data_IF_955192080803
#
_entry.id   IF_955192080803
#
_cell.length_a   1.000
_cell.length_b   1.000
_cell.length_c   1.000
_cell.angle_alpha   90.00
_cell.angle_beta   90.00
_cell.angle_gamma   90.00
#
_symmetry.space_group_name_H-M   'P 1'
#
loop_
_entity.id
_entity.type
_entity.pdbx_description
1 polymer ?
#
# COMPACT_ATOMS: atom_id res chain seq x y z
N UNK A 1 -16.55 3.42 -7.46
CA UNK A 1 -15.30 3.86 -7.51
C UNK A 1 -15.20 4.89 -5.65
N UNK A 2 -16.32 5.90 -5.75
CA UNK A 2 -16.04 6.92 -4.57
C UNK A 2 -16.72 6.19 -3.19
N UNK A 3 -17.19 4.96 -3.07
CA UNK A 3 -17.77 4.25 -1.88
C UNK A 3 -16.19 3.35 -1.12
N UNK A 4 -15.62 3.01 -2.52
CA UNK A 4 -14.63 1.98 -2.18
C UNK A 4 -12.98 2.52 -1.61
N UNK A 5 -12.77 3.86 -2.31
CA UNK A 5 -11.93 4.73 -1.57
C UNK A 5 -11.97 5.31 -0.15
N UNK A 6 -13.62 5.92 -0.01
CA UNK A 6 -13.72 6.15 1.43
C UNK A 6 -13.93 4.81 2.37
N UNK A 7 -14.06 3.79 1.63
CA UNK A 7 -13.56 2.59 2.92
C UNK A 7 -12.54 1.96 2.88
N UNK A 8 -11.43 2.69 1.94
CA UNK A 8 -9.61 2.90 2.28
C UNK A 8 -9.61 4.22 3.11
N UNK A 9 -10.03 4.95 3.01
CA UNK A 9 -9.46 5.98 4.11
C UNK A 9 -10.14 5.57 5.70
N UNK A 10 -11.41 5.28 5.52
CA UNK A 10 -11.52 4.52 6.89
C UNK A 10 -10.94 3.92 8.02
N UNK A 11 -10.33 3.11 7.01
CA UNK A 11 -8.82 1.97 7.26
C UNK A 11 -7.88 3.26 8.05
N UNK A 12 -8.01 4.28 8.35
CA UNK A 12 -6.62 5.23 8.64
C UNK A 12 -7.33 5.79 9.21
N UNK A 13 -8.78 6.13 9.87
CA UNK A 13 -9.27 6.77 10.90
C UNK A 13 -8.88 7.23 12.18
N UNK A 14 -8.59 5.82 12.96
CA UNK A 14 -7.75 5.41 13.99
C UNK A 14 -6.48 6.26 14.21
N UNK A 15 -5.49 6.37 13.20
CA UNK A 15 -4.79 6.47 13.10
C UNK A 15 -3.94 8.01 12.91
N UNK A 16 -4.83 8.51 12.12
CA UNK A 16 -5.46 10.03 12.47
C UNK A 16 -5.30 10.49 13.23
N UNK A 17 -6.95 10.12 13.74
CA UNK A 17 -7.22 10.53 15.45
C UNK A 17 -6.27 10.73 16.15
N UNK A 18 -5.30 9.21 16.39
CA UNK A 18 -4.24 9.61 17.06
C UNK A 18 -3.19 10.54 17.49
N UNK A 19 -2.78 10.96 15.85
CA UNK A 19 -2.17 12.13 15.62
C UNK A 19 -2.88 12.90 15.67
N UNK A 20 -4.30 13.42 16.31
CA UNK A 20 -5.10 14.64 16.00
C UNK A 20 -5.18 14.97 14.27
N UNK A 21 -4.68 14.40 13.73
CA UNK A 21 -4.71 14.82 11.74
C UNK A 21 -6.31 14.64 11.51
N UNK A 22 -6.76 16.05 11.01
CA UNK A 22 -7.69 16.10 9.88
C UNK A 22 -7.67 15.54 8.86
N UNK A 23 -8.46 13.78 8.92
CA UNK A 23 -8.40 13.54 7.13
C UNK A 23 -9.47 13.61 6.90
N UNK A 24 -9.59 14.29 5.77
CA UNK A 24 -10.96 14.86 4.69
C UNK A 24 -10.86 13.96 3.38
N UNK A 25 -11.63 13.53 3.33
CA UNK A 25 -12.52 13.30 2.16
C UNK A 25 -13.54 13.89 1.18
N UNK A 26 -12.87 14.70 -0.18
CA UNK A 26 -13.50 15.28 -0.90
C UNK A 26 -13.89 14.43 -2.35
N UNK A 27 -14.94 13.69 -2.57
CA UNK A 27 -14.99 13.55 -3.71
C UNK A 27 -15.76 14.15 -4.65
N UNK A 28 -15.75 14.28 -6.18
CA UNK A 28 -15.99 15.06 -6.83
C UNK A 28 -17.50 14.95 -7.19
N UNK A 29 -18.24 15.39 -8.02
CA UNK A 29 -19.59 15.37 -7.88
C UNK A 29 -20.09 14.62 -8.58
N UNK A 30 -19.33 13.58 -9.58
CA UNK A 30 -20.06 12.33 -10.33
C UNK A 30 -19.29 11.64 -9.74
N UNK A 31 -19.98 10.35 -9.35
CA UNK A 31 -19.86 9.06 -9.56
C UNK A 31 -19.76 8.11 -10.14
N UNK A 32 -18.10 8.09 -10.37
CA UNK A 32 -17.88 7.34 -12.01
C UNK A 32 -18.13 5.54 -11.71
N UNK A 33 -18.62 5.07 -12.16
CA UNK A 33 -18.26 3.91 -12.94
C UNK A 33 -16.89 3.46 -13.26
N UNK A 34 -15.77 3.13 -12.63
CA UNK A 34 -14.46 2.99 -13.43
C UNK A 34 -13.98 1.48 -13.13
N UNK A 35 -13.54 1.38 -14.57
CA UNK A 35 -12.85 -0.16 -14.59
C UNK A 35 -11.68 -0.08 -13.62
N UNK A 36 -11.32 -0.55 -12.52
CA UNK A 36 -9.83 -0.92 -11.96
C UNK A 36 -9.30 -2.05 -11.00
N UNK A 37 -8.19 -2.47 -10.98
CA UNK A 37 -7.77 -3.35 -9.96
C UNK A 37 -7.87 -3.06 -8.62
N UNK A 38 -8.82 -3.50 -7.77
CA UNK A 38 -9.20 -3.58 -6.66
C UNK A 38 -7.98 -3.74 -5.95
N UNK A 39 -7.18 -4.24 -6.18
CA UNK A 39 -6.06 -4.86 -4.99
C UNK A 39 -4.75 -3.43 -5.46
N UNK A 40 -4.44 -3.58 -6.64
CA UNK A 40 -3.64 -2.52 -7.19
C UNK A 40 -4.03 -0.92 -6.68
N UNK A 41 -5.03 -0.63 -6.60
CA UNK A 41 -5.92 0.70 -6.31
C UNK A 41 -5.67 0.58 -4.70
N UNK A 42 -5.81 -0.48 -3.79
CA UNK A 42 -5.72 -0.55 -2.70
C UNK A 42 -4.21 -0.51 -1.90
N UNK A 43 -3.50 -1.10 -2.69
CA UNK A 43 -2.05 -0.90 -2.19
C UNK A 43 -1.39 0.32 -2.59
N UNK A 44 -1.76 1.23 -3.63
CA UNK A 44 -1.15 2.39 -4.17
C UNK A 44 -2.19 3.82 -3.13
N UNK A 45 -3.23 3.54 -2.59
CA UNK A 45 -3.83 3.97 -1.44
C UNK A 45 -3.41 4.10 -0.42
N UNK A 46 -3.03 3.09 0.09
CA UNK A 46 -2.84 2.73 1.79
C UNK A 46 -1.24 2.96 1.48
N UNK A 47 -0.09 3.10 0.41
CA UNK A 47 0.63 3.46 0.82
C UNK A 47 1.21 4.72 0.69
N UNK A 48 0.34 5.27 -0.07
CA UNK A 48 0.49 6.89 -0.10
C UNK A 48 -0.32 7.68 0.70
N UNK A 49 -1.54 7.10 1.91
CA UNK A 49 -2.24 7.29 3.02
C UNK A 49 -0.77 6.95 4.24
N UNK A 50 -0.52 6.16 4.25
CA UNK A 50 0.48 5.97 5.34
C UNK A 50 1.71 7.05 5.22
N UNK A 51 1.74 7.20 4.33
CA UNK A 51 3.36 8.13 4.24
C UNK A 51 2.46 9.54 4.29
N UNK A 52 1.23 10.27 3.71
CA UNK A 52 0.78 11.00 4.27
C UNK A 52 0.60 10.93 5.56
N UNK A 53 0.00 10.14 6.45
CA UNK A 53 -0.07 10.21 8.11
C UNK A 53 1.58 10.29 8.79
N UNK A 54 2.13 9.51 8.20
CA UNK A 54 3.17 9.07 8.83
C UNK A 54 4.12 10.83 9.10
N UNK A 55 4.24 11.24 7.82
CA UNK A 55 4.99 12.60 7.74
C UNK A 55 3.94 13.71 8.38
N UNK A 56 3.26 14.07 8.95
CA UNK A 56 2.19 15.36 9.13
C UNK A 56 2.30 14.98 10.23
N UNK A 57 2.25 16.12 11.00
CA UNK A 57 2.71 16.38 11.64
C UNK A 57 1.45 16.65 13.24
N UNK A 58 1.27 16.30 13.97
CA UNK A 58 0.27 16.46 14.99
C UNK A 58 -0.52 17.55 15.59
N UNK A 59 -2.02 17.34 14.69
CA UNK A 59 -2.88 18.71 14.25
C UNK A 59 -2.65 18.82 13.43
N UNK A 60 -2.36 18.12 12.40
CA UNK A 60 -2.35 18.25 10.86
C UNK A 60 -3.31 18.05 10.31
N UNK A 61 -3.57 18.10 8.67
CA UNK A 61 -4.29 17.81 7.94
C UNK A 61 -3.95 16.99 6.68
N UNK A 62 -4.99 15.98 6.28
CA UNK A 62 -4.72 15.04 5.23
C UNK A 62 -6.00 15.17 4.46
N UNK A 63 -6.12 15.35 3.17
CA UNK A 63 -6.95 15.67 2.25
C UNK A 63 -6.83 14.87 0.95
N UNK A 64 -7.94 13.89 1.18
CA UNK A 64 -7.52 13.06 0.04
C UNK A 64 -9.42 13.86 -1.14
N UNK A 65 -8.67 14.17 -2.76
CA UNK A 65 -10.13 14.54 -3.51
C UNK A 65 -9.87 13.47 -4.64
N UNK A 66 -11.04 13.41 -5.08
CA UNK A 66 -11.14 12.70 -6.88
C UNK A 66 -12.23 13.63 -7.32
N UNK A 67 -11.43 13.20 -8.49
CA UNK A 67 -12.05 14.14 -9.94
C UNK A 67 -12.48 13.46 -11.07
N UNK A 68 -13.31 13.35 -11.87
CA UNK A 68 -13.59 12.57 -13.09
C UNK A 68 -12.82 14.01 -13.87
N UNK A 69 -11.78 13.95 -14.23
CA UNK A 69 -11.17 14.87 -15.45
C UNK A 69 -11.23 14.60 -17.28
N UNK A 70 -11.73 15.18 -17.39
CA UNK A 70 -12.50 15.38 -18.84
C UNK A 70 -13.91 13.66 -18.83
N UNK A 71 -13.71 12.72 -19.94
CA UNK A 71 -14.55 11.72 -20.24
C UNK A 71 -14.06 10.33 -19.29
N UNK A 72 -12.84 10.54 -19.55
CA UNK A 72 -11.69 9.21 -19.91
C UNK A 72 -10.35 9.20 -18.69
N UNK A 73 -10.46 10.19 -17.88
CA UNK A 73 -9.36 10.23 -16.88
C UNK A 73 -10.33 10.54 -15.20
N UNK A 74 -9.47 9.50 -14.21
CA UNK A 74 -10.08 9.58 -12.96
C UNK A 74 -8.55 9.92 -11.99
N UNK A 75 -9.00 11.53 -11.27
CA UNK A 75 -7.49 11.91 -10.57
C UNK A 75 -8.00 11.54 -9.34
N UNK A 76 -7.08 11.07 -8.50
CA UNK A 76 -6.71 11.08 -6.97
C UNK A 76 -5.96 11.62 -6.30
N UNK A 77 -6.65 12.85 -5.66
CA UNK A 77 -5.16 13.50 -5.15
C UNK A 77 -5.05 13.49 -3.51
N UNK A 78 -4.13 13.01 -2.99
CA UNK A 78 -3.83 13.08 -1.73
C UNK A 78 -2.92 13.57 -1.13
N UNK A 79 -2.90 14.95 -0.71
CA UNK A 79 -2.25 16.06 -0.06
C UNK A 79 -2.46 16.68 1.43
N UNK A 80 -1.15 16.69 2.16
CA UNK A 80 -0.64 16.73 3.39
C UNK A 80 -0.44 17.97 3.59
N UNK A 81 -0.10 18.85 4.61
CA UNK A 81 0.53 19.60 5.14
C UNK A 81 1.66 19.74 6.56
N UNK A 82 2.42 18.07 5.72
CA UNK A 82 3.39 18.06 6.74
C UNK A 82 4.85 18.80 6.26
N UNK A 83 6.32 18.26 6.50
CA UNK A 83 7.15 19.28 6.56
C UNK A 83 7.73 19.25 4.46
N UNK A 84 6.82 18.80 3.83
CA UNK A 84 7.19 18.80 2.49
C UNK A 84 7.99 18.24 2.28
N UNK A 85 8.61 17.95 0.81
CA UNK A 85 10.12 17.35 0.31
C UNK A 85 11.29 18.81 -0.06
N UNK A 86 12.30 18.60 0.06
CA UNK A 86 13.11 19.62 -0.49
C UNK A 86 13.24 19.28 -1.89
N UNK A 87 13.53 20.45 -2.69
CA UNK A 87 13.63 20.01 -4.26
C UNK A 87 14.46 18.99 -4.76
N UNK A 88 15.78 19.07 -4.18
CA UNK A 88 17.23 18.04 -4.54
C UNK A 88 16.55 16.80 -4.21
N UNK A 89 15.35 16.49 -3.47
CA UNK A 89 15.30 15.36 -3.46
C UNK A 89 14.07 14.79 -4.46
N UNK A 90 13.12 16.01 -4.72
CA UNK A 90 11.64 15.32 -5.74
C UNK A 90 12.64 14.82 -7.02
N UNK A 91 13.46 14.57 -7.46
CA UNK A 91 13.71 13.92 -8.90
C UNK A 91 13.97 12.69 -8.13
N UNK A 92 14.39 11.88 -7.42
CA UNK A 92 14.64 10.48 -6.15
C UNK A 92 13.56 9.99 -5.74
N UNK A 93 12.37 10.57 -5.28
CA UNK A 93 11.20 10.54 -4.56
C UNK A 93 10.55 8.96 -5.15
N UNK A 94 10.54 8.39 -6.19
CA UNK A 94 10.27 7.21 -7.06
C UNK A 94 11.54 6.00 -6.55
N UNK A 95 12.68 6.35 -6.85
CA UNK A 95 13.62 5.50 -7.11
C UNK A 95 13.36 4.86 -5.79
N UNK A 96 14.14 3.13 -6.05
CA UNK A 96 13.97 1.97 -5.34
C UNK A 96 15.17 2.47 -4.11
N UNK A 97 14.64 2.25 -2.68
CA UNK A 97 15.96 2.52 -1.41
C UNK A 97 15.88 3.99 -1.82
N UNK A 98 15.55 4.52 -2.22
CA UNK A 98 15.59 6.41 -1.69
C UNK A 98 15.09 6.59 -0.90
N UNK A 99 15.57 7.43 0.34
CA UNK A 99 15.31 7.99 1.36
C UNK A 99 15.70 9.45 1.58
N UNK A 100 15.45 10.21 2.30
CA UNK A 100 16.11 11.68 2.89
C UNK A 100 16.36 11.54 4.25
N UNK A 101 17.65 11.34 4.61
CA UNK A 101 18.39 11.02 5.62
C UNK A 101 18.20 12.47 6.64
N UNK A 102 17.30 12.87 7.28
CA UNK A 102 17.14 13.33 8.44
C UNK A 102 18.65 13.95 9.11
N UNK A 103 18.95 14.23 9.24
CA UNK A 103 20.43 14.22 10.38
C UNK A 103 20.13 14.34 12.03
N UNK A 104 19.23 13.81 12.21
CA UNK A 104 18.72 13.58 13.52
C UNK A 104 18.23 11.92 14.20
N UNK A 105 18.77 11.24 15.11
CA UNK A 105 19.06 10.39 15.88
C UNK A 105 17.26 9.41 16.07
N UNK A 106 16.37 9.83 15.01
CA UNK A 106 15.10 9.24 14.77
C UNK A 106 15.12 8.97 13.25
N UNK A 107 15.81 8.00 12.86
CA UNK A 107 15.29 7.66 11.15
C UNK A 107 13.72 7.03 11.27
N UNK A 108 12.55 7.69 10.70
CA UNK A 108 11.74 7.09 10.90
C UNK A 108 11.84 5.72 9.97
N UNK A 109 11.19 4.40 10.09
CA UNK A 109 11.43 2.93 9.94
C UNK A 109 10.55 3.00 8.51
N UNK A 110 11.35 2.29 7.94
CA UNK A 110 10.61 2.43 5.83
C UNK A 110 11.63 1.78 5.19
N UNK A 111 11.46 1.04 4.36
CA UNK A 111 12.67 0.52 3.33
C UNK A 111 12.88 1.07 2.13
N UNK A 112 12.25 2.20 1.93
CA UNK A 112 12.56 2.97 0.90
C UNK A 112 11.48 2.46 -0.88
N UNK A 113 11.37 1.31 -0.66
CA UNK A 113 10.38 0.43 -1.90
C UNK A 113 8.96 1.20 -1.77
N UNK A 114 8.17 1.94 -0.82
CA UNK A 114 6.57 2.41 -1.12
C UNK A 114 6.17 3.33 -2.37
N UNK A 115 7.20 4.08 -2.02
CA UNK A 115 6.79 5.18 -3.71
C UNK A 115 7.44 4.57 -4.85
N UNK A 116 8.89 3.78 -4.95
CA UNK A 116 8.89 3.01 -6.07
C UNK A 116 7.76 1.91 -6.73
N UNK A 117 6.95 1.34 -5.91
CA UNK A 117 6.05 0.50 -5.97
C UNK A 117 4.68 0.83 -6.35
N UNK A 118 4.69 2.17 -5.79
CA UNK A 118 3.60 2.60 -5.98
C UNK A 118 3.47 3.07 -7.40
N UNK A 119 4.38 3.72 -8.17
CA UNK A 119 5.05 4.23 -9.69
C UNK A 119 4.48 2.99 -10.30
N UNK A 120 5.28 1.45 -10.43
CA UNK A 120 4.52 0.85 -10.73
C UNK A 120 3.48 0.00 -10.87
N UNK A 121 2.77 -0.17 -9.75
CA UNK A 121 1.16 -0.51 -9.76
C UNK A 121 0.44 0.60 -10.70
N UNK A 122 0.36 1.98 -10.72
CA UNK A 122 0.04 2.99 -10.92
C UNK A 122 0.66 2.26 -12.74
N UNK A 123 1.48 2.30 -13.03
CA UNK A 123 1.86 2.01 -14.49
C UNK A 123 0.89 1.05 -14.90
N UNK A 124 1.09 -0.10 -14.22
CA UNK A 124 0.81 -1.36 -14.72
C UNK A 124 -0.86 -1.06 -14.91
N UNK A 125 -1.23 -0.21 -14.34
CA UNK A 125 -2.86 0.00 -14.54
C UNK A 125 -3.19 0.84 -15.74
N UNK A 126 -1.85 1.38 -16.04
CA UNK A 126 -1.91 2.21 -17.41
C UNK A 126 -2.08 3.73 -16.85
N UNK A 127 -1.98 4.19 -15.52
CA UNK A 127 -1.88 5.77 -15.49
C UNK A 127 -0.52 6.36 -14.93
N UNK A 128 -0.60 7.84 -14.14
CA UNK A 128 0.62 8.29 -14.15
C UNK A 128 0.62 8.86 -12.99
N UNK A 129 1.64 8.97 -11.87
CA UNK A 129 1.64 9.30 -10.86
C UNK A 129 2.44 10.50 -10.41
N UNK A 130 2.44 11.77 -9.70
CA UNK A 130 3.66 12.70 -9.83
C UNK A 130 3.36 13.23 -8.50
N UNK A 131 3.98 14.01 -8.18
CA UNK A 131 4.23 14.30 -6.25
C UNK A 131 4.53 15.99 -7.02
N UNK A 132 4.08 16.97 -6.12
CA UNK A 132 4.04 18.07 -5.94
C UNK A 132 4.09 18.62 -4.99
N UNK A 133 5.35 19.18 -3.92
CA UNK A 133 5.86 19.53 -2.66
C UNK A 133 6.63 20.93 -2.45
N UNK A 134 6.31 21.01 -1.39
CA UNK A 134 6.57 22.28 -1.15
C UNK A 134 7.32 22.61 0.62
N UNK A 135 8.95 22.60 0.30
CA UNK A 135 9.51 22.39 1.54
C UNK A 135 8.78 23.11 3.21
N UNK A 136 8.52 22.76 4.18
CA UNK A 136 7.58 23.46 5.18
C UNK A 136 6.10 23.96 5.14
N UNK A 137 5.33 23.44 3.58
CA UNK A 137 4.52 23.59 3.62
C UNK A 137 3.34 22.34 3.16
N UNK A 138 4.42 21.45 2.61
CA UNK A 138 3.01 19.92 2.70
C UNK A 138 3.77 19.57 0.75
N UNK A 139 2.68 18.03 0.71
CA UNK A 139 2.80 17.16 -0.37
C UNK A 139 1.80 16.97 -0.76
N UNK A 140 1.68 16.66 -2.13
CA UNK A 140 0.48 16.52 -2.98
C UNK A 140 0.49 15.54 -3.98
N UNK A 141 0.43 14.33 -3.51
CA UNK A 141 0.21 13.06 -4.54
C UNK A 141 -0.93 13.08 -5.47
N UNK A 142 -0.78 13.05 -6.85
CA UNK A 142 -1.58 13.04 -7.66
C UNK A 142 -1.45 11.58 -8.79
N UNK A 143 -2.71 10.92 -8.40
CA UNK A 143 -2.43 9.57 -9.16
C UNK A 143 -3.48 9.74 -10.39
N UNK A 144 -3.25 9.82 -11.63
CA UNK A 144 -4.14 9.68 -12.82
C UNK A 144 -4.57 8.50 -13.04
N UNK A 145 -6.09 8.14 -13.59
CA UNK A 145 -6.09 6.65 -14.07
C UNK A 145 -6.65 6.64 -15.45
N UNK A 146 -6.95 5.96 -16.09
CA UNK A 146 -7.75 5.65 -17.39
C UNK A 146 -9.30 5.37 -17.22
N UNK A 147 -9.88 5.14 -17.34
CA UNK A 147 -11.60 5.36 -17.52
C UNK A 147 -11.76 4.16 -18.37
N UNK A 148 -11.53 3.00 -19.06
CA UNK A 148 -12.07 2.61 -20.20
C UNK A 148 -13.60 2.17 -20.37
N UNK A 149 -14.34 2.12 -19.01
CA UNK A 149 -15.55 1.38 -18.89
C UNK A 149 -15.88 0.34 -19.56
N UNK A 150 -15.20 -1.14 -19.93
CA UNK A 150 -14.84 -1.92 -20.77
C UNK A 150 -15.37 -3.15 -19.98
N UNK A 151 -14.75 -3.11 -18.58
CA UNK A 151 -15.13 -4.22 -17.56
C UNK A 151 -16.71 -4.16 -17.41
N UNK A 152 -17.35 -5.77 -17.57
CA UNK A 152 -18.72 -6.33 -16.86
C UNK A 152 -19.15 -5.31 -15.85
N UNK A 153 -20.39 -5.22 -16.04
CA UNK A 153 -21.01 -4.61 -14.90
C UNK A 153 -21.35 -5.31 -14.01
N UNK A 154 -20.50 -6.07 -12.66
CA UNK A 154 -21.13 -7.00 -11.66
C UNK A 154 -22.48 -6.26 -11.09
N UNK A 155 -23.35 -7.19 -11.40
CA UNK A 155 -24.44 -7.18 -10.78
C UNK A 155 -24.69 -6.61 -9.01
N UNK A 156 -25.04 -6.47 -8.62
CA UNK A 156 -24.99 -5.81 -7.25
C UNK A 156 -25.69 -7.05 -6.37
N UNK A 157 -26.30 -8.04 -6.86
CA UNK A 157 -26.38 -9.25 -6.03
C UNK A 157 -25.10 -10.21 -5.49
N UNK A 158 -24.15 -10.20 -5.99
CA UNK A 158 -22.72 -11.01 -6.65
C UNK A 158 -21.90 -10.38 -4.83
N UNK A 159 -22.25 -8.93 -5.44
CA UNK A 159 -21.46 -8.28 -4.14
C UNK A 159 -22.66 -8.54 -2.49
N UNK A 160 -23.43 -8.82 -2.65
CA UNK A 160 -24.55 -9.07 -1.36
C UNK A 160 -23.88 -10.63 -1.07
N UNK A 161 -23.77 -11.12 -1.60
CA UNK A 161 -23.21 -12.76 -1.50
C UNK A 161 -21.96 -12.94 -0.90
N UNK A 162 -21.17 -12.03 -1.64
CA UNK A 162 -19.76 -11.86 -1.40
C UNK A 162 -19.51 -11.18 -0.06
N UNK A 163 -20.64 -10.31 0.96
CA UNK A 163 -20.41 -9.62 1.89
C UNK A 163 -20.67 -10.70 2.67
N UNK A 164 -21.79 -11.54 2.69
CA UNK A 164 -22.41 -12.66 3.54
C UNK A 164 -21.14 -13.41 4.09
N UNK A 165 -20.03 -13.65 2.66
CA UNK A 165 -18.86 -14.67 3.32
C UNK A 165 -17.84 -13.99 3.80
N UNK A 166 -17.57 -12.47 3.88
CA UNK A 166 -16.69 -11.53 4.59
C UNK A 166 -17.23 -10.72 5.62
N UNK A 167 -17.72 -11.45 6.86
CA UNK A 167 -17.31 -11.11 8.23
C UNK A 167 -16.62 -10.22 8.12
N UNK A 168 -16.24 -9.22 8.22
CA UNK A 168 -15.05 -8.21 8.82
C UNK A 168 -14.99 -8.32 10.14
N UNK A 169 -14.14 -9.18 10.68
CA UNK A 169 -13.66 -9.01 12.12
C UNK A 169 -12.30 -8.08 12.21
N UNK A 170 -12.75 -6.33 12.67
CA UNK A 170 -11.97 -5.50 13.53
C UNK A 170 -11.28 -6.13 14.40
N UNK A 171 -9.54 -6.39 14.61
CA UNK A 171 -9.42 -6.73 15.45
C UNK A 171 -9.33 -5.40 16.61
N UNK A 172 -9.47 -5.42 17.79
CA UNK A 172 -9.07 -4.29 18.85
C UNK A 172 -7.84 -3.98 18.54
N UNK A 173 -7.25 -2.51 18.23
CA UNK A 173 -6.20 -1.57 18.40
C UNK A 173 -5.35 -2.28 19.61
N UNK A 174 -3.55 -2.84 18.88
CA UNK A 174 -2.45 -2.91 19.56
C UNK A 174 -2.12 -4.35 19.38
N UNK A 175 -2.26 -4.83 18.23
CA UNK A 175 -2.13 -6.27 17.93
C UNK A 175 -1.63 -6.33 16.44
N UNK A 176 -0.20 -6.48 16.06
CA UNK A 176 0.38 -6.45 14.87
C UNK A 176 -0.28 -7.65 14.00
N UNK A 177 -1.22 -6.88 12.73
CA UNK A 177 -1.76 -7.47 12.06
C UNK A 177 -0.94 -8.58 11.14
N UNK A 178 -1.39 -9.86 11.23
CA UNK A 178 -1.26 -10.67 10.67
C UNK A 178 -2.00 -11.08 9.38
N UNK A 179 -2.35 -11.04 8.30
CA UNK A 179 -3.66 -11.44 7.07
C UNK A 179 -3.67 -12.55 7.53
N UNK A 180 -5.19 -12.81 7.85
CA UNK A 180 -5.13 -14.42 7.89
C UNK A 180 -5.73 -14.72 6.21
N UNK A 181 -5.06 -15.21 5.45
CA UNK A 181 -5.06 -16.43 4.68
C UNK A 181 -3.92 -15.73 3.41
N UNK A 182 -2.71 -16.26 3.14
CA UNK A 182 -2.19 -16.85 1.95
C UNK A 182 -2.48 -18.07 1.71
N UNK A 183 -3.06 -19.08 2.34
CA UNK A 183 -2.94 -20.38 1.70
C UNK A 183 -3.22 -20.75 0.02
N UNK A 184 -1.96 -20.05 -0.36
CA UNK A 184 -1.90 -20.33 -2.23
C UNK A 184 -2.18 -22.31 -2.17
N UNK A 185 -3.40 -22.71 -3.21
CA UNK A 185 -3.40 -24.07 -3.01
C UNK A 185 -2.16 -24.75 -3.65
N UNK A 186 -1.73 -25.63 -2.37
CA UNK A 186 -0.39 -26.31 -2.36
C UNK A 186 -0.66 -26.99 -3.88
N UNK A 187 -0.20 -26.36 -4.61
CA UNK A 187 0.48 -27.49 -6.20
C UNK A 187 1.18 -28.29 -5.97
N UNK A 188 1.58 -29.63 -6.09
CA UNK A 188 2.80 -30.37 -5.40
C UNK A 188 4.06 -30.12 -6.46
N UNK A 189 3.93 -29.21 -7.46
CA UNK A 189 5.44 -29.21 -8.28
C UNK A 189 5.83 -27.84 -8.40
N UNK A 190 5.89 -27.31 -7.43
CA UNK A 190 6.14 -25.63 -6.86
C UNK A 190 7.76 -26.07 -5.83
N UNK A 191 8.87 -25.28 -6.18
CA UNK A 191 10.41 -25.62 -5.70
C UNK A 191 9.92 -24.68 -3.89
N UNK A 192 10.83 -25.17 -2.97
CA UNK A 192 10.40 -24.25 -1.94
C UNK A 192 11.26 -23.74 -1.30
N UNK A 193 11.02 -22.25 -1.25
CA UNK A 193 11.61 -21.12 -0.61
C UNK A 193 11.50 -20.84 0.32
N UNK A 194 12.65 -20.61 1.22
CA UNK A 194 13.03 -20.23 3.02
C UNK A 194 13.00 -18.68 2.46
N UNK A 195 12.29 -17.76 2.82
CA UNK A 195 12.67 -16.60 3.46
C UNK A 195 12.97 -16.17 5.16
N UNK A 196 14.37 -15.40 5.01
CA UNK A 196 14.55 -15.19 6.38
C UNK A 196 15.01 -13.71 6.42
N UNK A 197 13.72 -13.17 7.03
CA UNK A 197 13.80 -12.02 7.24
C UNK A 197 12.81 -11.20 8.38
N UNK A 198 13.04 -10.16 9.13
CA UNK A 198 12.86 -9.72 10.05
C UNK A 198 11.66 -8.87 9.63
N UNK A 199 11.48 -8.00 8.55
CA UNK A 199 11.05 -7.46 8.02
C UNK A 199 9.99 -7.37 7.41
N UNK A 200 8.51 -7.69 8.21
CA UNK A 200 7.28 -7.91 7.48
C UNK A 200 7.19 -7.49 6.17
N UNK A 201 6.86 -6.59 6.29
CA UNK A 201 6.40 -5.75 4.72
C UNK A 201 7.44 -6.01 4.19
N UNK A 202 8.78 -6.83 3.60
CA UNK A 202 9.64 -7.19 2.66
C UNK A 202 8.97 -8.27 2.59
N UNK A 203 8.82 -9.58 3.55
CA UNK A 203 8.35 -10.73 3.41
C UNK A 203 7.00 -10.94 2.97
N UNK A 204 5.93 -10.01 3.12
CA UNK A 204 4.45 -9.72 2.27
C UNK A 204 4.86 -8.98 1.02
N UNK A 205 5.76 -8.49 0.47
CA UNK A 205 6.47 -8.17 -0.71
C UNK A 205 6.69 -9.33 -1.55
N UNK A 206 7.77 -9.97 -0.69
CA UNK A 206 8.60 -11.24 -1.30
C UNK A 206 7.08 -12.40 -2.15
N UNK A 207 6.11 -12.56 -0.81
CA UNK A 207 4.96 -13.34 -1.08
C UNK A 207 4.23 -13.11 -1.99
N UNK A 208 4.12 -11.78 -2.66
CA UNK A 208 2.98 -11.32 -3.61
C UNK A 208 4.42 -11.65 -4.77
N UNK A 209 5.06 -11.64 -4.71
CA UNK A 209 6.08 -11.59 -6.31
C UNK A 209 5.87 -13.18 -6.16
N UNK A 210 6.82 -13.92 -5.54
CA UNK A 210 7.26 -15.19 -6.09
C UNK A 210 5.61 -16.37 -5.43
N UNK A 211 4.69 -16.32 -4.99
CA UNK A 211 3.69 -17.12 -4.57
C UNK A 211 3.08 -17.72 -5.77
N UNK A 212 3.19 -17.31 -7.09
CA UNK A 212 3.37 -18.14 -8.18
C UNK A 212 4.07 -18.98 -9.28
N UNK A 213 5.51 -18.76 -8.38
CA UNK A 213 6.82 -19.41 -9.03
C UNK A 213 6.67 -20.59 -7.61
N UNK A 214 7.16 -20.11 -6.45
CA UNK A 214 7.60 -20.90 -5.68
C UNK A 214 6.19 -21.15 -4.38
N UNK A 215 6.55 -22.30 -3.41
CA UNK A 215 6.11 -22.77 -2.35
C UNK A 215 6.61 -22.20 -0.95
N UNK A 216 6.17 -21.34 -0.32
CA UNK A 216 6.97 -20.39 0.72
C UNK A 216 7.00 -20.35 2.03
N UNK A 217 8.01 -20.54 2.82
CA UNK A 217 7.87 -20.66 3.81
C UNK A 217 9.04 -19.54 4.82
N UNK A 218 8.06 -18.84 5.83
CA UNK A 218 9.01 -17.77 6.44
C UNK A 218 9.70 -18.41 7.71
N UNK A 219 10.50 -17.42 8.23
CA UNK A 219 11.32 -17.54 9.58
C UNK A 219 12.26 -16.20 10.19
N UNK A 220 11.39 -15.55 11.44
CA UNK A 220 12.02 -14.92 11.53
C UNK A 220 14.23 -15.18 12.08
N UNK A 221 14.69 -14.31 12.20
CA UNK A 221 16.24 -14.35 11.91
C UNK A 221 16.60 -14.89 13.79
N UNK A 222 15.54 -14.40 14.36
CA UNK A 222 15.84 -14.95 16.31
C UNK A 222 16.17 -15.95 16.37
N UNK A 223 17.01 -16.89 16.50
CA UNK A 223 17.52 -18.02 16.44
C UNK A 223 17.23 -18.76 17.23
N UNK A 224 15.78 -19.22 17.32
CA UNK A 224 15.34 -20.63 18.01
C UNK A 224 15.28 -21.65 17.48
N UNK A 225 16.96 -22.61 18.24
CA UNK A 225 17.06 -23.64 16.88
C UNK A 225 15.79 -24.37 17.68
N UNK A 226 15.50 -25.01 17.08
CA UNK A 226 13.77 -25.59 17.69
C UNK A 226 12.62 -25.75 16.61
N UNK A 227 12.38 -24.75 15.58
CA UNK A 227 11.38 -25.03 14.58
C UNK A 227 11.79 -26.00 13.40
N UNK A 228 11.37 -26.87 13.22
CA UNK A 228 11.46 -28.06 12.07
C UNK A 228 10.99 -26.65 10.85
N UNK A 229 12.12 -26.62 10.43
CA UNK A 229 12.52 -26.45 9.12
C UNK A 229 12.20 -27.34 7.87
N UNK A 230 11.49 -26.83 6.71
CA UNK A 230 10.77 -28.17 5.97
C UNK A 230 11.63 -28.89 5.06
N UNK A 231 11.21 -30.01 4.74
CA UNK A 231 11.76 -31.30 3.69
C UNK A 231 12.45 -30.28 2.69
N UNK A 232 13.29 -30.01 1.77
CA UNK A 232 13.47 -30.08 0.42
C UNK A 232 13.56 -28.27 0.25
N UNK A 233 14.58 -27.67 0.77
CA UNK A 233 14.64 -26.29 0.45
C UNK A 233 15.25 -25.95 -0.85
N UNK A 234 14.50 -25.10 -1.44
CA UNK A 234 15.09 -25.14 -2.79
C UNK A 234 16.36 -23.74 -3.34
N UNK A 235 15.60 -23.11 -2.07
CA UNK A 235 16.40 -21.35 -2.04
C UNK A 235 16.20 -20.81 -1.10
N UNK A 236 16.94 -20.37 -0.11
CA UNK A 236 17.16 -19.43 0.78
C UNK A 236 16.96 -18.00 0.24
N UNK A 237 16.60 -16.61 0.63
CA UNK A 237 16.64 -15.49 1.12
C UNK A 237 16.51 -14.89 2.05
N UNK A 238 17.98 -14.13 2.30
CA UNK A 238 18.27 -13.67 3.59
C UNK A 238 18.57 -12.66 3.37
N UNK A 239 18.14 -11.60 3.87
CA UNK A 239 18.76 -10.30 3.88
C UNK A 239 20.10 -9.70 4.72
N UNK A 240 20.87 -11.02 4.99
CA UNK A 240 22.30 -11.05 5.98
C UNK A 240 23.15 -12.10 4.72
N UNK A 241 23.89 -11.03 4.35
CA UNK A 241 25.34 -12.20 3.30
C UNK A 241 25.85 -12.81 4.29
N UNK A 242 25.91 -14.09 3.95
CA UNK A 242 26.80 -14.68 5.32
C UNK A 242 28.36 -14.59 5.33
#
# INVERSE_FOLDING_TARGET
MNLYIRYIIELFTSVAAEKQIKLIYSPGAKQPVIDHDREKLMEVLTNLLSNALKFTQHAGRVEVSTALTGEDRFEIRIADNGPGIQGEHMPYIFDRFYRVEEGGAQSLPGSGLGLALTRELVKLMKGTIRADSVYGQGTTFTVDLPVTRNAPQVEMKELQEHRKRVSIWIPPTGQKFIPPYIRGKASANKPMLLIVEDNADVVQYLFTLLENEYMMWWSHMTGRRGSKLPPNIFLILSSVMW
#
